data_IF_107370525313
#
_entry.id   IF_107370525313
#
_cell.length_a   1.000
_cell.length_b   1.000
_cell.length_c   1.000
_cell.angle_alpha   90.00
_cell.angle_beta   90.00
_cell.angle_gamma   90.00
#
_symmetry.space_group_name_H-M   'P 1'
#
loop_
_entity.id
_entity.type
_entity.pdbx_description
1 polymer ?
#
# COMPACT_ATOMS: atom_id res chain seq x y z
N UNK A 1 -4.35 -7.96 -16.22
CA UNK A 1 -3.07 -9.50 -16.01
C UNK A 1 -4.05 -10.45 -15.33
N UNK A 2 -3.47 -11.71 -15.07
CA UNK A 2 -3.96 -12.78 -14.12
C UNK A 2 -2.63 -12.57 -13.53
N UNK A 3 -3.68 -13.15 -12.22
CA UNK A 3 -2.65 -13.14 -11.13
C UNK A 3 -1.98 -14.47 -10.90
N UNK A 4 -1.75 -15.70 -11.75
CA UNK A 4 -0.70 -17.05 -11.44
C UNK A 4 -1.34 -17.24 -12.50
N UNK A 5 -0.20 -18.05 -13.94
CA UNK A 5 -0.24 -18.70 -15.30
C UNK A 5 0.26 -20.31 -15.06
N UNK A 6 -0.08 -21.35 -15.34
CA UNK A 6 0.72 -22.37 -15.47
C UNK A 6 1.88 -22.69 -17.04
N UNK A 7 1.64 -21.69 -18.27
CA UNK A 7 2.31 -21.66 -19.16
C UNK A 7 1.51 -22.65 -20.39
N UNK A 8 0.41 -23.77 -20.03
CA UNK A 8 -0.69 -24.66 -20.56
C UNK A 8 -1.69 -24.38 -20.83
N UNK A 9 -2.15 -22.70 -20.53
CA UNK A 9 -3.55 -21.70 -20.82
C UNK A 9 -4.20 -21.78 -19.86
N UNK A 10 -4.05 -22.11 -18.37
CA UNK A 10 -4.55 -21.75 -17.47
C UNK A 10 -4.62 -20.86 -16.75
N UNK A 11 -5.31 -19.90 -16.21
CA UNK A 11 -5.10 -18.07 -15.39
C UNK A 11 -6.12 -18.73 -14.03
N UNK A 12 -4.92 -17.98 -13.18
CA UNK A 12 -5.96 -17.28 -11.86
C UNK A 12 -6.30 -16.00 -12.27
N UNK A 13 -7.64 -15.83 -12.06
CA UNK A 13 -8.05 -14.31 -12.03
C UNK A 13 -8.59 -13.62 -10.72
N UNK A 14 -7.31 -13.08 -10.03
CA UNK A 14 -7.94 -12.07 -8.27
C UNK A 14 -6.52 -11.31 -8.31
N UNK A 15 -7.14 -11.07 -7.22
CA UNK A 15 -5.61 -10.53 -6.35
C UNK A 15 -5.74 -10.51 -4.99
N UNK A 16 -4.27 -10.21 -4.54
CA UNK A 16 -3.89 -10.35 -2.99
C UNK A 16 -3.29 -9.51 -2.44
N UNK A 17 -3.96 -9.35 -0.72
CA UNK A 17 -3.58 -7.88 0.18
C UNK A 17 -1.92 -8.03 -0.02
N UNK A 18 -1.30 -9.03 0.18
CA UNK A 18 0.12 -9.04 0.12
C UNK A 18 0.89 -8.81 -0.86
N UNK A 19 2.01 -8.37 -0.80
CA UNK A 19 2.64 -7.39 -2.01
C UNK A 19 3.81 -8.09 -1.88
N UNK A 20 4.30 -8.44 -3.76
CA UNK A 20 3.95 -7.58 -4.50
C UNK A 20 2.67 -8.27 -4.80
N UNK A 21 2.06 -7.34 -6.02
CA UNK A 21 0.49 -7.74 -6.39
C UNK A 21 0.34 -6.80 -7.44
N UNK A 22 -1.23 -7.61 -8.10
CA UNK A 22 -1.35 -6.32 -9.38
C UNK A 22 -1.05 -5.00 -9.13
N UNK A 23 -1.86 -4.78 -8.02
CA UNK A 23 -1.89 -3.39 -7.90
C UNK A 23 -0.89 -2.51 -7.60
N UNK A 24 0.40 -3.42 -7.42
CA UNK A 24 1.98 -2.71 -7.07
C UNK A 24 2.58 -2.79 -7.97
N UNK A 25 1.97 -3.22 -9.35
CA UNK A 25 3.43 -3.40 -10.45
C UNK A 25 3.87 -2.11 -10.63
N UNK A 26 3.41 -1.18 -10.80
CA UNK A 26 3.66 -0.05 -10.81
C UNK A 26 4.60 0.78 -9.54
N UNK A 27 4.59 0.47 -8.34
CA UNK A 27 5.69 0.55 -7.34
C UNK A 27 7.09 -0.57 -7.96
N UNK A 28 6.71 -1.12 -8.31
CA UNK A 28 8.22 -2.41 -8.96
C UNK A 28 8.44 -1.61 -10.23
N UNK A 29 8.40 -0.62 -10.90
CA UNK A 29 8.78 -0.23 -11.91
C UNK A 29 8.40 -1.59 -13.25
N UNK A 30 7.48 -1.58 -13.20
CA UNK A 30 6.95 -2.81 -14.27
C UNK A 30 5.90 -2.45 -15.17
N UNK A 31 4.98 -1.73 -15.04
CA UNK A 31 4.44 -0.93 -16.04
C UNK A 31 4.07 0.25 -15.10
N UNK A 32 3.62 1.47 -16.37
CA UNK A 32 3.35 2.82 -16.09
C UNK A 32 1.62 2.59 -15.39
N UNK A 33 1.30 3.35 -14.32
CA UNK A 33 0.49 3.81 -13.82
C UNK A 33 -0.45 4.10 -14.69
N UNK A 34 -0.49 4.89 -15.38
CA UNK A 34 -1.09 4.97 -16.44
C UNK A 34 -1.48 4.23 -17.46
N UNK A 35 -0.73 2.88 -17.55
CA UNK A 35 -0.97 1.50 -18.94
C UNK A 35 -2.06 0.96 -18.43
N UNK A 36 -3.22 1.73 -19.93
CA UNK A 36 -4.51 0.84 -19.81
C UNK A 36 -4.76 -0.74 -19.60
N UNK A 37 -3.64 -1.44 -19.85
CA UNK A 37 -3.68 -2.79 -19.21
C UNK A 37 -3.52 -2.83 -17.56
N UNK A 38 -2.67 -2.06 -16.96
CA UNK A 38 -2.76 -1.52 -15.63
C UNK A 38 -4.21 -0.69 -14.69
N UNK A 39 -5.04 -0.27 -15.52
CA UNK A 39 -5.69 0.22 -14.88
C UNK A 39 -7.28 -0.44 -15.48
N UNK A 40 -7.23 -1.37 -16.45
CA UNK A 40 -7.99 -2.49 -16.61
C UNK A 40 -8.26 -3.56 -15.00
N UNK A 41 -6.88 -4.01 -15.18
CA UNK A 41 -6.05 -4.94 -14.15
C UNK A 41 -6.94 -4.49 -12.34
N UNK A 42 -6.36 -2.85 -12.40
CA UNK A 42 -6.80 -2.54 -11.21
C UNK A 42 -8.21 -2.27 -11.04
N UNK A 43 -8.97 -2.03 -11.77
CA UNK A 43 -10.34 -2.32 -12.29
C UNK A 43 -10.72 -3.48 -11.75
N UNK A 44 -10.59 -4.57 -12.21
CA UNK A 44 -10.86 -5.79 -11.88
C UNK A 44 -10.30 -6.17 -10.10
N UNK A 45 -9.11 -6.12 -10.10
CA UNK A 45 -8.23 -6.31 -8.81
C UNK A 45 -9.71 -5.04 -7.38
N UNK A 46 -9.97 -4.37 -7.71
CA UNK A 46 -10.86 -3.41 -6.70
C UNK A 46 -12.60 -3.50 -7.07
N UNK A 47 -13.00 -4.79 -7.71
CA UNK A 47 -14.60 -4.78 -8.06
C UNK A 47 -14.62 -6.80 -6.85
N UNK A 48 -15.58 -6.55 -7.36
CA UNK A 48 -16.50 -7.71 -7.06
C UNK A 48 -16.11 -9.09 -7.86
N UNK A 49 -15.53 -8.53 -9.04
CA UNK A 49 -15.08 -9.87 -9.72
C UNK A 49 -13.51 -10.67 -9.20
N UNK A 50 -12.86 -9.53 -8.51
CA UNK A 50 -12.17 -10.28 -7.48
C UNK A 50 -12.23 -10.95 -6.39
N UNK A 51 -12.28 -12.16 -5.91
CA UNK A 51 -12.88 -13.25 -5.04
C UNK A 51 -12.65 -12.54 -3.61
N UNK A 52 -11.57 -12.38 -3.71
CA UNK A 52 -10.63 -11.33 -2.36
C UNK A 52 -10.62 -10.09 -1.88
N UNK A 53 -11.55 -9.36 -3.03
CA UNK A 53 -12.13 -8.20 -2.77
C UNK A 53 -13.52 -7.92 -1.91
N UNK A 54 -13.17 -7.18 -0.47
CA UNK A 54 -14.87 -7.27 0.11
C UNK A 54 -14.77 -6.08 0.55
N UNK A 55 -16.03 -5.35 0.91
CA UNK A 55 -16.62 -4.20 1.65
C UNK A 55 -17.26 -3.82 2.57
N UNK A 56 -17.44 -3.15 3.22
CA UNK A 56 -17.56 -3.12 4.97
C UNK A 56 -17.82 -1.84 5.26
N UNK A 57 -18.47 -1.51 6.48
CA UNK A 57 -18.91 -0.17 6.96
C UNK A 57 -17.65 0.84 6.94
N UNK A 58 -16.69 0.46 7.75
CA UNK A 58 -15.15 1.15 8.02
C UNK A 58 -14.11 1.12 6.73
N UNK A 59 -14.43 0.30 5.86
CA UNK A 59 -13.47 -0.17 4.66
C UNK A 59 -13.59 -1.09 3.63
N UNK A 60 -13.15 -0.91 2.67
CA UNK A 60 -13.05 -1.85 1.27
C UNK A 60 -11.98 -1.82 1.22
N UNK A 61 -11.20 -3.15 0.66
CA UNK A 61 -9.88 -3.74 0.33
C UNK A 61 -9.74 -5.22 -0.64
N UNK A 62 -8.69 -5.23 -0.62
CA UNK A 62 -8.07 -7.00 -0.86
C UNK A 62 -7.95 -7.58 0.52
N UNK A 63 -8.11 -8.50 0.55
CA UNK A 63 -8.26 -9.91 1.67
C UNK A 63 -6.93 -10.60 1.16
N UNK A 64 -6.99 -11.95 1.70
CA UNK A 64 -6.42 -12.96 1.50
C UNK A 64 -6.75 -13.97 1.55
N UNK A 65 -6.43 -15.16 0.97
CA UNK A 65 -6.89 -16.34 1.26
C UNK A 65 -5.85 -16.65 2.62
N UNK A 66 -4.61 -16.14 2.86
CA UNK A 66 -3.82 -16.32 4.12
C UNK A 66 -5.09 -15.73 5.72
N UNK A 67 -6.08 -15.16 5.26
CA UNK A 67 -6.82 -14.62 6.39
C UNK A 67 -7.99 -15.24 6.23
N UNK A 68 -9.11 -15.04 7.68
CA UNK A 68 -10.49 -15.21 7.55
C UNK A 68 -11.14 -14.66 5.94
N UNK A 69 -12.12 -15.14 5.38
CA UNK A 69 -13.10 -14.70 4.31
C UNK A 69 -13.67 -13.36 4.37
N UNK A 70 -13.31 -12.41 3.81
CA UNK A 70 -14.63 -11.62 4.46
C UNK A 70 -13.48 -9.72 4.92
N UNK A 71 -12.26 -10.22 5.68
CA UNK A 71 -10.92 -9.69 5.91
C UNK A 71 -10.60 -9.31 4.56
N UNK A 72 -10.00 -7.42 5.33
CA UNK A 72 -9.23 -6.75 4.54
C UNK A 72 -8.06 -6.51 5.05
N UNK A 73 -6.92 -6.86 4.33
CA UNK A 73 -5.74 -6.08 5.18
C UNK A 73 -5.12 -4.55 4.51
N UNK A 74 -4.66 -4.06 5.45
CA UNK A 74 -5.00 -2.46 5.26
C UNK A 74 -3.19 -2.41 5.00
N UNK A 75 -2.44 -3.52 4.47
CA UNK A 75 -1.31 -3.57 3.73
C UNK A 75 -1.79 -3.32 2.36
N UNK A 76 -2.43 -4.22 1.97
CA UNK A 76 -2.93 -4.20 0.04
C UNK A 76 -3.68 -2.75 0.15
N UNK A 77 -4.64 -2.19 1.20
CA UNK A 77 -5.17 -0.99 1.04
C UNK A 77 -3.76 0.67 0.67
N UNK A 78 -2.74 0.16 1.48
CA UNK A 78 -1.81 1.21 1.29
C UNK A 78 -0.77 0.39 0.01
N UNK A 79 -0.45 -0.66 -0.48
CA UNK A 79 -0.44 -0.36 -1.67
C UNK A 79 -1.32 -0.37 -2.74
N UNK A 80 -2.51 0.37 -2.71
CA UNK A 80 -3.54 0.67 -3.37
C UNK A 80 -3.17 2.05 -3.28
N UNK A 81 -3.34 2.56 -2.08
CA UNK A 81 -3.17 3.94 -2.00
C UNK A 81 -2.04 4.64 -2.78
N UNK A 82 -0.52 4.01 -2.34
CA UNK A 82 0.87 3.96 -2.90
C UNK A 82 0.70 4.40 -4.88
N UNK A 83 -0.30 3.66 -5.35
CA UNK A 83 -0.36 3.18 -7.00
C UNK A 83 -1.78 4.42 -7.19
N UNK A 84 -2.44 4.97 -6.23
CA UNK A 84 -3.51 6.14 -6.90
C UNK A 84 -3.28 6.99 -8.11
N UNK A 85 -4.67 6.92 -9.13
CA UNK A 85 -4.82 7.31 -10.43
C UNK A 85 -4.26 9.25 -10.09
N UNK A 86 -4.89 9.50 -9.04
CA UNK A 86 -5.56 10.73 -8.89
C UNK A 86 -5.32 11.16 -7.03
N UNK A 87 -4.92 12.38 -6.86
CA UNK A 87 -4.74 12.87 -5.62
C UNK A 87 -5.95 12.43 -4.85
N UNK A 88 -7.64 12.82 -5.26
CA UNK A 88 -8.84 12.70 -4.49
C UNK A 88 -8.71 10.81 -4.06
N UNK A 89 -8.66 9.99 -4.96
CA UNK A 89 -8.55 8.56 -4.62
C UNK A 89 -6.96 8.36 -3.45
N UNK A 90 -6.44 8.96 -3.50
CA UNK A 90 -5.25 9.08 -2.42
C UNK A 90 -5.74 9.34 -1.00
N UNK A 91 -6.36 10.66 -1.08
CA UNK A 91 -7.11 11.29 -0.08
C UNK A 91 -8.22 10.63 0.47
N UNK A 92 -8.94 9.48 -0.25
CA UNK A 92 -9.38 8.67 0.46
C UNK A 92 -9.48 7.43 0.97
N UNK A 93 -8.77 6.95 0.06
CA UNK A 93 -7.21 6.12 0.88
C UNK A 93 -7.15 5.74 2.15
N UNK A 94 -6.16 7.56 2.67
CA UNK A 94 -6.19 7.77 3.59
C UNK A 94 -7.15 7.88 4.63
N UNK A 95 -8.01 8.31 4.17
CA UNK A 95 -8.98 8.80 5.17
C UNK A 95 -9.85 7.21 5.98
N UNK A 96 -9.45 6.53 4.74
CA UNK A 96 -10.37 5.16 4.87
C UNK A 96 -9.32 4.06 6.01
N UNK A 97 -8.36 4.75 5.59
CA UNK A 97 -6.71 3.92 6.23
C UNK A 97 -7.26 4.08 7.90
N UNK A 98 -7.08 5.41 8.09
CA UNK A 98 -7.55 5.79 9.47
C UNK A 98 -8.68 5.41 10.64
N UNK A 99 -9.76 5.22 9.54
CA UNK A 99 -10.55 4.07 10.48
C UNK A 99 -10.26 2.64 10.48
N UNK A 100 -9.41 2.14 9.54
CA UNK A 100 -9.14 0.53 10.33
C UNK A 100 -8.37 0.16 11.39
N UNK A 101 -6.81 1.43 11.47
CA UNK A 101 -6.07 1.54 12.63
C UNK A 101 -6.49 0.99 13.77
N UNK A 102 -5.31 0.38 14.61
CA UNK A 102 -5.55 0.00 16.00
C UNK A 102 -5.76 1.28 16.87
N UNK A 103 -6.19 0.81 18.06
CA UNK A 103 -5.64 2.27 19.58
C UNK A 103 -4.77 2.93 19.54
N UNK A 104 -3.56 2.19 18.92
CA UNK A 104 -2.26 3.06 19.26
C UNK A 104 -1.93 3.64 17.92
N UNK A 105 -2.90 3.93 16.70
CA UNK A 105 -2.40 4.55 14.96
C UNK A 105 -1.43 3.13 14.55
N UNK A 106 -1.58 2.36 14.88
CA UNK A 106 -0.74 0.84 14.02
C UNK A 106 -1.88 0.12 13.60
N UNK A 107 -1.56 -0.43 12.50
CA UNK A 107 -1.90 -1.47 11.41
C UNK A 107 -2.20 -2.86 11.98
N UNK A 108 -2.76 -3.49 11.75
CA UNK A 108 -3.26 -4.95 12.08
C UNK A 108 -3.04 -5.89 10.37
N UNK A 109 -2.73 -7.08 10.36
CA UNK A 109 -2.53 -7.69 9.54
C UNK A 109 -3.32 -7.80 8.69
N UNK A 110 -4.57 -8.20 9.29
CA UNK A 110 -6.36 -7.94 8.69
C UNK A 110 -7.38 -7.94 9.66
N UNK A 111 -8.39 -7.31 8.88
CA UNK A 111 -9.46 -6.86 10.32
C UNK A 111 -10.63 -6.89 9.39
N UNK A 112 -11.99 -7.27 10.16
CA UNK A 112 -13.10 -6.92 9.47
C UNK A 112 -13.79 -5.85 9.04
N UNK A 113 -14.14 -5.53 7.86
CA UNK A 113 -14.40 -4.19 7.63
C UNK A 113 -15.79 -3.55 8.10
N UNK A 114 -16.25 -4.52 8.14
CA UNK A 114 -17.67 -3.72 9.80
C UNK A 114 -17.28 -3.76 10.84
N UNK A 115 -16.35 -4.60 11.47
CA UNK A 115 -15.57 -4.19 12.79
C UNK A 115 -14.44 -4.22 13.16
N UNK A 116 -13.29 -3.24 12.80
CA UNK A 116 -11.62 -2.88 12.58
C UNK A 116 -11.46 -3.52 14.39
N UNK A 117 -11.74 -3.51 15.55
CA UNK A 117 -11.74 -3.42 16.63
C UNK A 117 -11.49 -5.45 16.74
N UNK A 118 -11.83 -6.24 15.02
CA UNK A 118 -11.34 -7.83 15.52
C UNK A 118 -10.48 -7.73 14.20
N UNK A 119 -9.43 -8.37 14.63
CA UNK A 119 -7.96 -8.25 13.60
C UNK A 119 -7.31 -9.68 13.69
N UNK A 120 -6.48 -10.04 13.12
CA UNK A 120 -5.12 -10.90 13.41
C UNK A 120 -3.78 -9.74 13.40
N UNK A 121 -3.18 -10.44 14.19
CA UNK A 121 -1.82 -9.86 14.23
C UNK A 121 -1.40 -7.99 14.71
N UNK A 122 -1.60 -8.03 16.30
CA UNK A 122 -1.77 -6.68 16.50
C UNK A 122 -0.94 -5.24 16.13
N UNK A 123 0.19 -5.77 15.91
CA UNK A 123 1.61 -4.99 15.58
C UNK A 123 2.05 -5.60 14.10
N UNK A 124 1.55 -5.13 12.90
CA UNK A 124 2.58 -5.77 11.46
C UNK A 124 3.07 -3.75 10.90
N UNK A 125 4.51 -4.93 11.69
CA UNK A 125 5.60 -3.73 11.56
C UNK A 125 5.91 -3.29 9.77
N UNK A 126 5.44 -4.15 8.45
CA UNK A 126 5.45 -3.69 7.20
C UNK A 126 4.33 -2.56 7.28
N UNK A 127 3.42 -3.06 7.37
CA UNK A 127 2.10 -1.98 7.03
C UNK A 127 2.22 -0.87 7.50
N UNK A 128 2.88 -0.95 8.98
CA UNK A 128 3.43 0.02 9.46
C UNK A 128 4.50 1.39 8.94
N UNK A 129 5.48 0.74 7.97
CA UNK A 129 6.85 1.23 7.63
C UNK A 129 6.35 1.40 6.38
N UNK A 130 5.55 0.96 5.55
CA UNK A 130 4.86 1.16 3.76
C UNK A 130 3.45 2.82 4.18
N UNK A 131 2.94 2.88 5.71
CA UNK A 131 2.21 3.77 5.57
C UNK A 131 2.82 4.89 6.11
N UNK A 132 3.63 4.86 6.71
CA UNK A 132 4.98 5.78 6.78
C UNK A 132 5.57 5.95 5.80
N UNK A 133 5.94 5.30 4.77
CA UNK A 133 6.17 5.69 3.66
C UNK A 133 5.40 6.58 2.86
N UNK A 134 3.91 6.31 2.47
CA UNK A 134 2.90 6.37 1.73
C UNK A 134 2.80 8.16 2.57
N UNK A 135 3.05 8.03 3.57
CA UNK A 135 2.43 9.79 4.67
C UNK A 135 3.66 10.34 3.89
N UNK A 136 5.38 9.66 3.91
CA UNK A 136 6.06 10.82 3.73
C UNK A 136 5.97 11.20 2.24
N UNK A 137 5.44 10.50 1.02
CA UNK A 137 5.51 10.89 -0.21
C UNK A 137 3.99 11.48 -0.53
N UNK A 138 3.07 11.74 0.36
CA UNK A 138 2.09 12.75 0.23
C UNK A 138 2.36 13.82 0.54
N UNK A 139 3.16 13.82 1.74
CA UNK A 139 3.65 15.08 2.23
C UNK A 139 4.31 15.89 1.70
N UNK A 140 5.29 15.14 1.12
CA UNK A 140 6.49 15.78 -0.17
C UNK A 140 6.31 16.28 -1.07
N UNK A 141 4.87 15.95 -1.69
CA UNK A 141 4.23 16.33 -2.96
C UNK A 141 4.76 15.06 -4.20
N UNK A 142 5.55 14.34 -3.85
CA UNK A 142 6.34 12.99 -4.18
C UNK A 142 5.06 12.21 -5.05
N UNK A 143 5.45 11.64 -6.46
CA UNK A 143 4.19 10.78 -6.46
C UNK A 143 3.68 9.53 -6.11
N UNK A 144 3.12 8.87 -5.52
CA UNK A 144 2.83 7.69 -5.02
C UNK A 144 3.45 6.19 -5.68
N UNK A 145 3.92 6.61 -6.90
CA UNK A 145 5.06 5.44 -7.18
C UNK A 145 6.36 6.88 -7.98
N UNK A 146 7.61 6.41 -7.66
CA UNK A 146 8.73 6.85 -7.92
C UNK A 146 8.26 6.98 -10.05
N UNK A 147 8.54 8.19 -10.53
CA UNK A 147 8.58 8.19 -11.92
C UNK A 147 9.82 8.60 -11.89
N UNK A 148 10.15 6.62 -12.04
CA UNK A 148 11.57 7.10 -12.92
C UNK A 148 11.76 6.63 -14.12
N UNK A 149 11.50 7.12 -15.23
CA UNK A 149 11.79 6.74 -16.73
C UNK A 149 13.43 6.41 -16.53
N UNK A 150 13.64 5.78 -15.89
CA UNK A 150 15.63 5.06 -15.42
C UNK A 150 14.99 3.41 -14.70
N UNK A 151 14.88 2.62 -15.72
CA UNK A 151 15.05 1.71 -16.00
C UNK A 151 16.00 1.50 -14.66
N UNK A 152 15.66 0.53 -13.63
CA UNK A 152 16.89 0.18 -12.38
C UNK A 152 17.15 -1.14 -12.83
N UNK A 153 18.71 -1.37 -13.38
CA UNK A 153 18.83 -2.66 -14.23
C UNK A 153 18.40 -3.88 -12.92
N UNK A 154 18.03 -4.91 -13.45
CA UNK A 154 17.87 -6.27 -12.47
C UNK A 154 17.40 -6.55 -11.49
N UNK A 155 16.04 -7.19 -11.83
CA UNK A 155 15.05 -8.10 -10.82
C UNK A 155 16.09 -9.21 -9.57
N UNK A 156 17.39 -9.38 -10.59
CA UNK A 156 18.77 -9.97 -9.61
C UNK A 156 19.54 -9.56 -8.83
N UNK A 157 19.68 -8.87 -7.96
CA UNK A 157 20.88 -8.85 -7.50
C UNK A 157 21.49 -7.48 -7.00
N UNK A 158 20.88 -6.40 -6.39
CA UNK A 158 21.51 -5.51 -5.76
C UNK A 158 21.11 -5.74 -4.34
N UNK A 159 22.34 -6.03 -3.70
CA UNK A 159 22.17 -6.02 -1.88
C UNK A 159 22.06 -5.17 -1.61
N UNK A 160 20.68 -4.47 -0.93
CA UNK A 160 20.18 -3.32 -0.40
C UNK A 160 20.88 -3.62 1.30
N UNK A 161 22.19 -2.54 1.40
CA UNK A 161 22.18 -2.07 2.79
C UNK A 161 21.17 -1.36 3.39
N UNK A 162 20.45 -1.62 4.37
CA UNK A 162 19.63 -0.57 4.85
C UNK A 162 20.76 0.04 5.94
N UNK A 163 21.00 1.79 5.49
CA UNK A 163 22.01 2.59 5.89
C UNK A 163 21.52 2.81 7.52
N UNK A 164 22.89 2.04 8.32
CA UNK A 164 22.67 2.12 9.51
C UNK A 164 22.44 3.70 9.88
N UNK A 165 21.50 4.16 10.74
CA UNK A 165 21.40 5.21 11.27
C UNK A 165 22.96 5.50 12.52
N UNK A 166 24.05 6.03 12.37
CA UNK A 166 25.28 5.52 13.02
C UNK A 166 25.37 6.34 14.26
N UNK A 167 24.86 7.49 14.19
CA UNK A 167 24.40 8.64 15.25
C UNK A 167 23.13 9.16 15.86
N UNK A 168 23.09 9.47 17.02
CA UNK A 168 22.00 10.61 17.52
C UNK A 168 21.82 11.57 16.81
N UNK A 169 22.87 11.93 16.02
CA UNK A 169 22.50 13.73 15.39
C UNK A 169 21.84 13.82 14.48
N UNK A 170 21.80 12.15 13.30
CA UNK A 170 21.37 12.19 12.21
C UNK A 170 20.00 11.65 12.43
N UNK A 171 19.55 11.10 13.37
CA UNK A 171 18.50 10.51 14.16
C UNK A 171 17.73 11.43 14.23
N UNK A 172 18.24 12.62 15.22
CA UNK A 172 17.55 13.85 15.53
C UNK A 172 17.57 14.52 14.45
N UNK A 173 18.05 14.89 12.99
CA UNK A 173 18.04 15.63 11.85
C UNK A 173 16.58 14.92 10.88
N UNK A 174 16.64 13.40 10.57
CA UNK A 174 15.63 12.93 10.16
C UNK A 174 14.24 13.48 11.17
N UNK A 175 14.02 12.94 12.48
CA UNK A 175 12.68 13.39 13.29
C UNK A 175 12.66 14.94 13.18
N UNK A 176 13.41 15.75 12.97
CA UNK A 176 13.47 17.81 12.96
C UNK A 176 12.72 17.58 11.74
N UNK A 177 13.39 16.91 10.65
CA UNK A 177 13.15 16.79 8.92
C UNK A 177 11.38 16.57 8.78
N UNK A 178 11.03 15.19 9.50
CA UNK A 178 9.89 15.36 9.78
C UNK A 178 8.67 15.50 10.50
N UNK A 179 8.77 16.17 11.61
CA UNK A 179 8.58 17.13 12.21
C UNK A 179 8.27 18.48 12.05
N UNK A 180 9.16 18.93 10.82
CA UNK A 180 8.65 19.96 10.58
C UNK A 180 8.36 20.00 9.02
N UNK A 181 8.17 19.29 8.16
CA UNK A 181 7.34 18.67 7.07
C UNK A 181 5.61 18.47 7.63
N UNK A 182 5.47 18.09 9.23
CA UNK A 182 4.07 17.90 9.60
C UNK A 182 3.94 18.89 10.31
N UNK A 183 4.68 19.93 10.56
CA UNK A 183 4.03 20.94 11.09
C UNK A 183 3.50 21.85 10.44
N UNK A 184 4.36 22.27 9.18
CA UNK A 184 3.47 22.84 8.20
C UNK A 184 2.24 22.29 7.41
N UNK A 185 2.23 21.19 7.73
CA UNK A 185 0.79 20.59 7.08
C UNK A 185 -0.36 21.05 7.92
N UNK A 186 -0.16 20.60 9.06
CA UNK A 186 -0.97 20.70 10.55
C UNK A 186 -1.33 22.25 10.56
N UNK A 187 -0.15 23.00 10.07
CA UNK A 187 -0.45 24.10 10.18
C UNK A 187 -1.50 25.54 9.27
N UNK A 188 -1.84 24.68 7.98
CA UNK A 188 -2.97 25.34 7.43
C UNK A 188 -1.82 26.17 6.68
N UNK A 189 -1.47 26.13 5.53
CA UNK A 189 -1.22 27.51 4.70
C UNK A 189 -2.13 27.64 3.86
#
# INVERSE_FOLDING_TARGET
>A
FAYEVDGLGHSVLMDDANLPNLLTLPLLNLIQRDDPLYVNSRSFSLSSDNPYWYRGQYGDGLGSPHTRTGWVWPLGIIGEAMTSLTPEDLADRLAELRTLDGQRGLFYESVDPDRPWRYTRGDFGWANALYAELIFRSVAWLEPAPDERRLVPGLLGATYETPKVTTPTQAWDAAATIYTALRQILSGG
#
